data_IF_332244463077
#
_entry.id   IF_332244463077
#
_cell.length_a   1.000
_cell.length_b   1.000
_cell.length_c   1.000
_cell.angle_alpha   90.00
_cell.angle_beta   90.00
_cell.angle_gamma   90.00
#
_symmetry.space_group_name_H-M   'P 1'
#
loop_
_entity.id
_entity.type
_entity.pdbx_description
1 polymer ?
#
# COMPACT_ATOMS: atom_id res chain seq x y z
N UNK A 1 6.91 -21.15 -16.60
CA UNK A 1 7.22 -19.90 -17.49
C UNK A 1 6.19 -19.15 -16.87
N UNK A 2 6.31 -17.82 -16.24
CA UNK A 2 4.90 -17.20 -16.08
C UNK A 2 4.57 -16.15 -17.14
N UNK A 3 3.85 -16.01 -17.87
CA UNK A 3 3.72 -14.98 -18.85
C UNK A 3 3.76 -13.82 -18.86
N UNK A 4 4.25 -12.87 -19.61
CA UNK A 4 4.11 -11.58 -19.60
C UNK A 4 3.26 -10.94 -20.52
N UNK A 5 2.96 -11.23 -21.26
CA UNK A 5 1.70 -11.14 -21.85
C UNK A 5 0.54 -11.44 -22.78
N UNK A 6 -0.41 -11.29 -22.65
CA UNK A 6 -1.72 -11.62 -23.05
C UNK A 6 -2.69 -11.12 -23.73
N UNK A 7 -2.34 -11.82 -25.35
CA UNK A 7 -3.37 -10.73 -26.43
C UNK A 7 -4.92 -10.76 -26.55
N UNK A 8 -5.52 -9.64 -26.22
CA UNK A 8 -7.00 -10.38 -25.67
C UNK A 8 -7.56 -9.07 -26.89
N UNK A 9 -8.90 -9.43 -27.51
CA UNK A 9 -8.96 -8.58 -29.16
C UNK A 9 -8.04 -7.84 -29.97
N UNK A 10 -7.01 -8.80 -30.21
CA UNK A 10 -5.74 -7.86 -30.71
C UNK A 10 -5.10 -7.42 -30.56
N UNK A 11 -5.01 -6.91 -29.23
CA UNK A 11 -4.38 -5.94 -28.23
C UNK A 11 -3.38 -6.85 -27.47
N UNK A 12 -2.11 -6.91 -27.25
CA UNK A 12 -1.17 -7.08 -26.01
C UNK A 12 -1.59 -6.29 -24.56
N UNK A 13 -1.73 -7.23 -23.71
CA UNK A 13 -1.92 -6.54 -22.29
C UNK A 13 -0.62 -6.96 -21.78
N UNK A 14 0.03 -6.66 -20.86
CA UNK A 14 0.63 -7.11 -20.25
C UNK A 14 0.28 -7.60 -18.84
N UNK A 15 0.45 -8.35 -18.37
CA UNK A 15 0.23 -9.44 -17.14
C UNK A 15 1.09 -8.93 -15.65
N UNK A 16 0.76 -8.11 -14.87
CA UNK A 16 1.00 -8.06 -13.63
C UNK A 16 0.94 -8.66 -12.42
N UNK A 17 1.96 -10.15 -12.69
CA UNK A 17 1.75 -11.14 -11.24
C UNK A 17 2.15 -10.92 -9.81
N UNK A 18 1.24 -11.07 -8.82
CA UNK A 18 1.32 -10.59 -7.48
C UNK A 18 1.34 -9.09 -7.58
N UNK A 19 0.67 -8.28 -8.29
CA UNK A 19 0.67 -6.79 -8.54
C UNK A 19 0.68 -6.27 -6.72
N UNK A 20 -0.72 -6.94 -5.64
CA UNK A 20 -0.68 -6.73 -4.61
C UNK A 20 0.41 -6.91 -3.76
N UNK A 21 1.18 -8.18 -3.54
CA UNK A 21 2.18 -8.07 -3.03
C UNK A 21 3.39 -7.28 -3.52
N UNK A 22 3.45 -6.73 -4.54
CA UNK A 22 4.71 -5.51 -5.23
C UNK A 22 3.98 -4.18 -4.64
N UNK A 23 2.79 -3.96 -4.61
CA UNK A 23 2.39 -2.99 -4.17
C UNK A 23 3.01 -2.74 -2.34
N UNK A 24 2.33 -3.48 -1.71
CA UNK A 24 2.69 -3.46 -0.59
C UNK A 24 4.27 -3.45 -0.06
N UNK A 25 4.84 -4.34 -0.69
CA UNK A 25 6.54 -3.71 -0.65
C UNK A 25 6.38 -2.25 -0.61
N UNK A 26 6.06 -2.42 -2.22
CA UNK A 26 6.16 -0.65 -2.48
C UNK A 26 6.21 0.68 -0.81
N UNK A 27 5.19 0.26 -0.82
CA UNK A 27 4.38 0.62 0.20
C UNK A 27 5.55 0.63 1.33
N UNK A 28 5.81 -0.58 1.84
CA UNK A 28 6.42 -0.38 3.65
C UNK A 28 7.86 0.25 3.19
N UNK A 29 8.44 0.38 1.46
CA UNK A 29 9.50 1.42 1.26
C UNK A 29 8.76 2.33 1.87
N UNK A 30 7.99 3.31 1.40
CA UNK A 30 7.51 4.36 1.72
C UNK A 30 7.39 4.48 2.89
N UNK A 31 6.81 3.75 3.31
CA UNK A 31 6.30 4.27 5.00
C UNK A 31 7.77 4.31 5.60
N UNK A 32 8.75 3.63 5.20
CA UNK A 32 10.01 3.58 5.65
C UNK A 32 10.77 5.09 5.37
N UNK A 33 10.94 5.66 4.33
CA UNK A 33 11.14 7.02 3.67
C UNK A 33 10.29 8.66 4.33
N UNK A 34 8.69 8.01 4.79
CA UNK A 34 8.05 9.20 5.05
C UNK A 34 8.64 9.42 7.06
N UNK A 35 8.82 8.09 7.67
CA UNK A 35 9.86 8.15 8.96
C UNK A 35 10.67 8.59 8.71
N UNK A 36 11.81 8.20 7.90
CA UNK A 36 13.13 8.93 7.83
C UNK A 36 12.91 10.61 7.84
N UNK A 37 12.04 10.70 6.98
CA UNK A 37 12.27 12.41 6.91
C UNK A 37 11.19 13.32 7.97
N UNK A 38 10.52 12.28 8.76
CA UNK A 38 10.36 13.12 10.29
C UNK A 38 8.68 12.93 9.99
N UNK A 39 7.62 12.66 9.00
CA UNK A 39 6.41 13.08 8.69
C UNK A 39 6.01 11.89 9.53
N UNK A 40 4.78 12.06 9.87
CA UNK A 40 3.58 11.11 10.25
C UNK A 40 2.77 10.66 9.54
N UNK A 41 2.16 9.61 9.48
CA UNK A 41 1.07 8.90 8.44
C UNK A 41 0.10 7.85 9.24
N UNK A 42 -1.14 7.54 8.76
CA UNK A 42 -1.94 6.49 8.94
C UNK A 42 -1.66 5.35 8.13
N UNK A 43 -2.19 4.36 7.94
CA UNK A 43 -2.21 3.67 7.34
C UNK A 43 -3.72 3.09 6.98
N UNK A 44 -4.38 3.58 6.13
CA UNK A 44 -6.35 3.44 6.22
C UNK A 44 -6.72 2.62 4.62
N UNK A 45 -7.17 1.63 4.93
CA UNK A 45 -7.66 0.91 3.84
C UNK A 45 -9.06 1.47 3.59
N UNK A 46 -9.67 2.33 2.37
CA UNK A 46 -10.44 2.64 2.25
C UNK A 46 -11.60 1.40 1.96
N UNK A 47 -12.16 0.95 2.72
CA UNK A 47 -13.39 -0.36 2.61
C UNK A 47 -14.47 0.13 2.04
N UNK A 48 -14.94 0.26 0.82
CA UNK A 48 -16.31 0.02 0.13
C UNK A 48 -15.77 1.53 -0.94
N UNK A 49 -15.07 2.59 -0.43
CA UNK A 49 -14.97 3.74 -1.51
C UNK A 49 -14.02 3.76 -2.58
N UNK A 50 -13.68 2.86 -2.86
CA UNK A 50 -12.07 2.58 -3.33
C UNK A 50 -12.40 3.28 -5.15
N UNK A 51 -13.79 2.78 -5.64
CA UNK A 51 -14.31 2.74 -6.95
C UNK A 51 -14.52 4.52 -6.93
N UNK A 52 -15.56 5.02 -5.94
CA UNK A 52 -15.64 6.35 -5.85
C UNK A 52 -14.45 6.96 -5.70
N UNK A 53 -13.45 6.85 -5.45
CA UNK A 53 -11.92 7.76 -5.22
C UNK A 53 -11.55 7.55 -6.42
N UNK A 54 -11.15 6.02 -7.21
CA UNK A 54 -10.74 6.22 -8.30
C UNK A 54 -11.26 6.96 -9.52
N UNK A 55 -12.63 7.24 -9.79
CA UNK A 55 -13.48 8.22 -10.25
C UNK A 55 -13.59 9.40 -9.85
N UNK A 56 -13.27 9.99 -9.02
CA UNK A 56 -12.98 10.95 -8.52
C UNK A 56 -11.58 12.17 -8.80
N UNK A 57 -10.39 11.17 -9.12
CA UNK A 57 -9.55 11.42 -9.14
C UNK A 57 -9.08 10.61 -10.65
N UNK A 58 -10.11 10.26 -11.67
CA UNK A 58 -10.00 10.00 -12.73
C UNK A 58 -9.22 9.08 -13.01
N UNK A 59 -9.19 8.01 -11.95
CA UNK A 59 -7.97 7.10 -12.35
C UNK A 59 -7.94 5.73 -13.71
N UNK A 60 -7.49 5.34 -13.86
CA UNK A 60 -8.22 4.60 -15.02
C UNK A 60 -8.34 3.26 -14.64
N UNK A 61 -9.50 2.61 -15.39
CA UNK A 61 -10.16 1.21 -15.10
C UNK A 61 -9.69 -0.15 -14.75
N UNK A 62 -7.37 0.06 -15.00
CA UNK A 62 -6.84 -0.99 -14.73
C UNK A 62 -6.18 -0.84 -13.35
N UNK A 63 -6.29 0.29 -12.10
CA UNK A 63 -5.93 0.59 -11.66
C UNK A 63 -6.82 0.47 -10.22
N UNK A 64 -6.80 0.06 -8.72
CA UNK A 64 -7.47 0.08 -8.28
C UNK A 64 -6.65 0.47 -6.60
N UNK A 65 -7.64 1.38 -5.52
CA UNK A 65 -7.22 2.07 -4.75
C UNK A 65 -6.62 0.97 -3.62
N UNK A 66 -5.31 0.42 -3.47
CA UNK A 66 -5.27 -0.20 -2.29
C UNK A 66 -5.14 0.80 -0.60
N UNK A 67 -4.82 1.52 -1.03
CA UNK A 67 -4.68 2.54 0.74
C UNK A 67 -4.39 3.93 0.23
N UNK A 68 -5.01 4.68 1.67
CA UNK A 68 -4.62 6.13 1.75
C UNK A 68 -3.75 6.38 2.71
N UNK A 69 -2.87 6.99 2.71
CA UNK A 69 -1.48 7.86 3.40
C UNK A 69 -1.76 9.17 3.47
N UNK A 70 -2.50 9.68 4.34
CA UNK A 70 -2.13 10.88 5.33
C UNK A 70 -1.25 11.40 5.56
N UNK A 71 -0.37 12.29 4.93
CA UNK A 71 1.15 12.68 5.26
C UNK A 71 0.72 14.26 5.82
N UNK A 72 2.25 14.34 6.85
CA UNK A 72 2.01 15.50 7.70
C UNK A 72 3.15 15.58 8.77
N UNK A 73 3.00 16.82 9.18
CA UNK A 73 3.90 16.58 11.12
C UNK A 73 2.44 16.56 11.88
N UNK A 74 3.14 15.27 12.60
CA UNK A 74 1.94 15.23 14.04
C UNK A 74 1.64 16.59 14.92
N UNK A 75 -0.02 16.62 14.89
CA UNK A 75 -0.12 17.70 15.51
C UNK A 75 0.67 18.16 17.60
N UNK A 76 0.61 19.14 17.51
CA UNK A 76 1.19 19.51 19.03
C UNK A 76 0.67 18.11 20.60
N UNK A 77 -1.32 18.17 19.98
CA UNK A 77 -1.17 17.16 20.78
C UNK A 77 -1.44 15.60 20.66
N UNK A 78 -1.33 15.14 19.49
CA UNK A 78 -1.30 13.78 18.97
C UNK A 78 -1.33 12.98 19.65
N UNK A 79 -2.08 11.85 20.15
CA UNK A 79 -2.22 11.01 20.79
C UNK A 79 -2.01 9.82 20.18
N UNK A 80 -1.14 8.43 20.34
CA UNK A 80 -0.76 7.42 20.06
C UNK A 80 -1.65 6.20 21.17
N UNK A 81 -2.56 5.08 20.52
CA UNK A 81 -2.68 3.89 21.82
C UNK A 81 -1.55 3.55 22.02
N UNK A 82 -0.99 3.00 23.52
CA UNK A 82 -0.67 2.15 24.03
C UNK A 82 -0.30 0.63 23.55
N UNK A 83 0.35 0.59 22.16
CA UNK A 83 0.24 -0.27 21.60
C UNK A 83 1.92 -0.99 21.92
N UNK A 84 2.22 -2.30 22.21
CA UNK A 84 3.28 -2.69 22.47
C UNK A 84 3.36 -3.90 20.78
N UNK A 85 4.70 -3.87 20.40
CA UNK A 85 5.42 -4.46 19.48
C UNK A 85 5.57 -5.95 20.02
N UNK A 86 5.48 -6.99 19.36
CA UNK A 86 5.96 -8.48 19.72
C UNK A 86 7.33 -8.78 20.20
N UNK A 87 7.89 -9.00 21.14
CA UNK A 87 8.99 -9.07 21.23
C UNK A 87 9.32 -10.68 19.76
N UNK A 88 11.34 -10.31 19.73
CA UNK A 88 11.85 -10.87 18.34
C UNK A 88 11.64 -12.37 18.12
N UNK A 89 11.45 -13.27 19.52
CA UNK A 89 11.11 -14.52 19.95
C UNK A 89 10.09 -14.98 19.57
N UNK A 90 8.64 -14.11 19.48
CA UNK A 90 7.80 -14.36 19.09
C UNK A 90 7.77 -14.21 17.55
N UNK A 91 8.52 -14.04 16.63
CA UNK A 91 8.19 -13.41 15.49
C UNK A 91 8.95 -13.68 14.18
N UNK A 92 10.64 -14.69 14.97
CA UNK A 92 11.49 -15.26 14.18
C UNK A 92 11.34 -16.82 14.45
N UNK A 93 11.83 -17.78 13.41
CA UNK A 93 12.05 -19.00 13.80
C UNK A 93 13.24 -19.65 12.65
N UNK A 94 14.24 -20.17 13.83
CA UNK A 94 15.68 -20.31 13.07
C UNK A 94 15.54 -21.81 13.19
N UNK A 95 15.61 -22.19 11.82
CA UNK A 95 15.76 -23.79 11.63
C UNK A 95 16.78 -24.14 10.82
#
# INVERSE_FOLDING_TARGET
>A
MLQIFKTVEDKEVRLYHYNEISTAIAIGLLLSAIQFVGLSTVVTSPLNAGAQISRLLRRPNNECVMLLLPLGYAATGALVPDLKRKPVEKIISIY
#
